data_IF_398941915827
#
_entry.id   IF_398941915827
#
_cell.length_a   1.000
_cell.length_b   1.000
_cell.length_c   1.000
_cell.angle_alpha   90.00
_cell.angle_beta   90.00
_cell.angle_gamma   90.00
#
_symmetry.space_group_name_H-M   'P 1'
#
loop_
_entity.id
_entity.type
_entity.pdbx_description
1 polymer ?
#
# COMPACT_ATOMS: atom_id res chain seq x y z
N UNK A 1 17.19 -6.70 3.27
CA UNK A 1 18.10 -5.57 3.59
C UNK A 1 17.43 -4.18 3.60
N UNK A 2 17.06 -4.07 4.79
CA UNK A 2 16.63 -2.97 5.33
C UNK A 2 15.14 -2.18 4.74
N UNK A 3 14.68 -2.58 3.77
CA UNK A 3 13.31 -2.34 3.24
C UNK A 3 12.47 -1.04 4.39
N UNK A 4 12.04 -1.58 5.74
CA UNK A 4 11.31 -1.59 6.05
C UNK A 4 11.40 -0.11 7.49
N UNK A 5 10.50 0.56 7.34
CA UNK A 5 10.21 1.54 8.44
C UNK A 5 9.72 1.62 9.77
N UNK A 6 10.59 1.39 10.45
CA UNK A 6 10.06 1.36 11.96
C UNK A 6 8.89 2.25 12.25
N UNK A 7 7.98 2.19 13.70
CA UNK A 7 6.61 3.36 13.70
C UNK A 7 7.42 4.53 14.04
N UNK A 8 6.75 5.33 13.88
CA UNK A 8 6.94 7.23 13.74
C UNK A 8 5.93 7.59 13.52
N UNK A 9 5.95 9.25 13.83
CA UNK A 9 5.34 10.39 13.28
C UNK A 9 5.57 10.71 11.51
N UNK A 10 4.19 10.90 11.31
CA UNK A 10 4.93 11.07 9.66
C UNK A 10 5.81 12.46 9.40
N UNK A 11 6.38 12.75 10.44
CA UNK A 11 7.76 13.61 10.30
C UNK A 11 9.04 13.07 10.30
N UNK A 12 8.96 11.96 11.34
CA UNK A 12 10.39 10.78 11.45
C UNK A 12 10.32 10.49 10.14
N UNK A 13 8.94 9.87 10.06
CA UNK A 13 9.17 8.46 8.43
C UNK A 13 9.32 9.87 7.55
N UNK A 14 9.04 10.86 7.22
CA UNK A 14 9.55 11.73 6.20
C UNK A 14 11.05 12.02 6.48
N UNK A 15 11.45 12.51 7.08
CA UNK A 15 13.34 12.62 7.65
C UNK A 15 13.63 11.13 7.35
N UNK A 16 13.33 9.95 7.43
CA UNK A 16 14.28 8.78 7.33
C UNK A 16 13.74 8.76 6.03
N UNK A 17 13.02 8.66 5.04
CA UNK A 17 12.67 8.68 4.00
C UNK A 17 13.75 9.42 3.08
N UNK A 18 14.11 11.04 3.45
CA UNK A 18 14.90 11.92 2.91
C UNK A 18 16.33 11.48 2.76
N UNK A 19 16.61 10.85 4.11
CA UNK A 19 18.08 10.43 4.46
C UNK A 19 18.29 9.18 3.60
N UNK A 20 17.50 8.44 3.20
CA UNK A 20 17.47 7.39 2.24
C UNK A 20 17.65 7.80 0.84
N UNK A 21 17.35 9.12 0.26
CA UNK A 21 17.71 9.37 -0.23
C UNK A 21 15.87 9.80 -1.46
N UNK A 22 14.62 9.28 -1.28
CA UNK A 22 13.61 9.18 -1.58
C UNK A 22 13.55 10.14 -2.37
N UNK A 23 12.31 10.45 -3.54
CA UNK A 23 11.93 11.48 -4.21
C UNK A 23 10.08 11.29 -4.45
N UNK A 24 10.34 10.44 -4.12
CA UNK A 24 8.94 9.57 -4.60
C UNK A 24 7.91 8.75 -3.67
N UNK A 25 6.63 8.89 -3.41
CA UNK A 25 6.08 7.65 -2.59
C UNK A 25 5.34 7.51 -3.82
N UNK A 26 5.01 5.62 -3.90
CA UNK A 26 3.89 5.18 -4.62
C UNK A 26 2.89 4.48 -3.42
N UNK A 27 1.58 4.56 -4.01
CA UNK A 27 0.07 3.95 -3.40
C UNK A 27 0.71 2.68 -3.93
N UNK A 28 0.13 1.45 -3.06
CA UNK A 28 0.53 0.12 -3.39
C UNK A 28 -0.69 -0.29 -4.34
N UNK A 29 -1.71 -0.43 -4.25
CA UNK A 29 -3.13 -1.13 -4.55
C UNK A 29 -3.50 0.17 -5.41
N UNK A 30 -4.39 -0.95 -6.60
CA UNK A 30 -4.41 0.27 -7.88
C UNK A 30 -3.21 1.73 -8.96
N UNK A 31 -2.66 1.79 -8.21
CA UNK A 31 -1.00 2.26 -8.33
C UNK A 31 0.06 2.11 -8.65
N UNK A 32 0.76 0.71 -7.66
CA UNK A 32 2.37 -0.04 -7.87
C UNK A 32 1.91 -1.35 -8.53
N UNK A 33 0.55 -1.66 -8.46
CA UNK A 33 0.18 -3.18 -8.51
C UNK A 33 -1.26 -3.09 -9.35
N UNK A 34 -1.58 -3.20 -10.25
CA UNK A 34 -2.93 -3.37 -10.96
C UNK A 34 -3.86 -4.40 -10.42
N UNK A 35 -4.83 -3.66 -9.57
CA UNK A 35 -5.87 -4.72 -8.54
C UNK A 35 -6.16 -3.36 -7.39
N UNK A 36 -7.22 -3.78 -6.46
CA UNK A 36 -7.16 -3.49 -4.92
C UNK A 36 -6.57 -4.97 -4.58
N UNK A 37 -6.71 -4.91 -3.45
CA UNK A 37 -7.06 -6.51 -2.52
C UNK A 37 -7.65 -7.31 -2.93
N UNK A 38 -8.34 -6.87 -4.40
CA UNK A 38 -9.26 -8.36 -4.89
C UNK A 38 -9.07 -9.82 -4.68
N UNK A 39 -7.31 -9.90 -4.62
CA UNK A 39 -6.34 -10.97 -3.97
C UNK A 39 -7.27 -12.01 -3.26
N UNK A 40 -7.83 -10.70 -2.01
CA UNK A 40 -8.38 -11.51 -0.89
C UNK A 40 -9.56 -11.85 -1.19
N UNK A 41 -10.57 -11.11 -1.72
CA UNK A 41 -11.85 -10.84 -1.78
C UNK A 41 -12.35 -12.25 -2.41
N UNK A 42 -11.35 -12.43 -3.99
CA UNK A 42 -11.51 -13.57 -4.75
C UNK A 42 -10.87 -15.35 -3.71
N UNK A 43 -9.96 -15.19 -2.96
CA UNK A 43 -9.88 -15.71 -2.12
C UNK A 43 -10.81 -16.54 -1.27
N UNK A 44 -11.33 -15.71 -0.40
CA UNK A 44 -12.42 -15.68 0.59
C UNK A 44 -13.53 -16.14 -0.24
N UNK A 45 -14.14 -15.38 -1.14
CA UNK A 45 -15.26 -16.04 -1.85
C UNK A 45 -15.36 -17.08 -2.45
N UNK A 46 -13.98 -17.98 -3.05
CA UNK A 46 -13.97 -18.87 -3.52
C UNK A 46 -14.17 -19.66 -2.68
N UNK A 47 -13.50 -19.77 -1.26
CA UNK A 47 -13.33 -20.56 0.28
C UNK A 47 -14.74 -20.52 1.06
N UNK A 48 -15.84 -19.98 0.31
CA UNK A 48 -17.33 -19.71 0.72
C UNK A 48 -17.46 -18.76 2.40
N UNK A 49 -16.19 -17.86 2.10
CA UNK A 49 -16.21 -17.28 3.27
C UNK A 49 -16.79 -15.58 3.21
N UNK A 50 -17.99 -15.64 2.41
CA UNK A 50 -19.08 -14.64 1.75
C UNK A 50 -18.92 -13.69 2.65
N UNK A 51 -19.58 -14.06 4.14
CA UNK A 51 -19.51 -12.62 5.22
C UNK A 51 -17.88 -12.09 5.19
N UNK A 52 -17.36 -12.65 5.50
CA UNK A 52 -15.95 -11.56 5.58
C UNK A 52 -15.38 -11.06 4.19
N UNK A 53 -15.94 -11.26 3.29
CA UNK A 53 -15.84 -10.59 1.42
C UNK A 53 -16.89 -9.12 1.98
N UNK A 54 -17.83 -9.70 2.39
CA UNK A 54 -18.74 -8.85 2.27
C UNK A 54 -18.21 -7.47 3.35
N UNK A 55 -17.65 -8.08 4.81
CA UNK A 55 -16.96 -7.27 5.93
C UNK A 55 -15.86 -6.24 5.23
N UNK A 56 -15.11 -6.72 4.47
CA UNK A 56 -13.72 -6.36 3.94
C UNK A 56 -14.22 -4.95 2.46
N UNK A 57 -15.69 -5.54 2.00
CA UNK A 57 -15.86 -4.52 0.92
C UNK A 57 -16.70 -3.36 1.48
N UNK A 58 -17.56 -3.99 2.62
CA UNK A 58 -17.52 -2.80 3.30
C UNK A 58 -16.95 -1.22 4.35
N UNK A 59 -16.02 -1.96 4.80
CA UNK A 59 -14.99 -1.49 5.68
C UNK A 59 -14.17 -0.49 4.43
N UNK A 60 -14.06 -1.59 3.55
CA UNK A 60 -13.06 -0.92 2.28
C UNK A 60 -13.80 0.56 1.74
N UNK A 61 -15.11 0.54 1.65
CA UNK A 61 -15.87 1.52 1.08
C UNK A 61 -15.61 2.85 1.90
N UNK A 62 -15.80 1.94 3.20
CA UNK A 62 -15.71 3.50 4.39
C UNK A 62 -14.66 3.95 4.60
N UNK A 63 -13.57 3.72 4.43
CA UNK A 63 -11.96 3.84 4.65
C UNK A 63 -11.40 4.82 3.21
N UNK A 64 -12.20 4.94 2.53
CA UNK A 64 -12.17 5.61 0.78
C UNK A 64 -12.96 6.79 1.00
N UNK A 65 -14.49 6.58 1.71
CA UNK A 65 -14.77 7.91 1.75
C UNK A 65 -14.88 8.66 2.77
N UNK A 66 -14.19 8.17 3.74
CA UNK A 66 -13.67 8.46 4.79
C UNK A 66 -12.24 9.20 4.66
N UNK A 67 -11.67 8.58 3.79
CA UNK A 67 -10.52 10.09 3.21
C UNK A 67 -10.74 10.59 1.98
N UNK A 68 -12.03 10.62 1.73
CA UNK A 68 -12.25 12.06 1.02
C UNK A 68 -12.82 13.09 1.87
N UNK A 69 -13.48 12.90 2.84
CA UNK A 69 -13.81 13.70 4.22
C UNK A 69 -12.71 13.88 5.11
N UNK A 70 -11.54 13.88 4.84
CA UNK A 70 -10.59 13.89 5.80
C UNK A 70 -10.60 13.53 7.04
N UNK A 71 -11.34 12.38 7.27
CA UNK A 71 -11.28 11.56 8.93
C UNK A 71 -11.18 10.51 9.44
N UNK A 72 -10.70 10.51 10.70
CA UNK A 72 -10.26 9.32 11.24
C UNK A 72 -10.62 7.85 10.35
N UNK A 73 -9.80 7.20 9.61
CA UNK A 73 -10.22 5.58 9.23
C UNK A 73 -10.08 4.57 10.10
N UNK A 74 -9.10 4.76 11.30
CA UNK A 74 -8.17 3.38 11.70
C UNK A 74 -9.43 2.47 12.12
N UNK A 75 -10.48 2.69 12.56
CA UNK A 75 -11.38 1.58 12.78
C UNK A 75 -11.55 1.08 11.91
N UNK A 76 -11.58 1.49 10.60
CA UNK A 76 -12.02 0.40 9.73
C UNK A 76 -11.07 -0.03 9.15
N UNK A 77 -9.76 0.42 9.44
CA UNK A 77 -8.16 -0.62 8.97
C UNK A 77 -8.47 -1.56 9.75
N UNK A 78 -8.80 -1.27 11.35
CA UNK A 78 -8.67 -2.46 11.79
C UNK A 78 -9.68 -3.42 11.68
N UNK A 79 -10.82 -3.22 11.60
CA UNK A 79 -12.30 -4.17 11.16
C UNK A 79 -11.79 -4.88 9.22
N UNK A 80 -11.35 -4.26 8.91
CA UNK A 80 -10.95 -4.69 7.58
C UNK A 80 -9.00 -5.72 8.15
N UNK A 81 -8.50 -5.50 8.88
CA UNK A 81 -7.70 -6.48 9.58
C UNK A 81 -8.43 -7.78 10.32
N UNK A 82 -9.53 -7.39 10.91
CA UNK A 82 -10.10 -8.17 11.76
C UNK A 82 -10.91 -9.61 10.60
N UNK A 83 -11.14 -8.87 9.45
CA UNK A 83 -12.09 -9.87 8.60
C UNK A 83 -11.36 -10.67 7.89
N UNK A 84 -9.70 -10.55 7.97
CA UNK A 84 -8.97 -11.62 7.72
C UNK A 84 -8.37 -12.47 8.72
N UNK A 85 -8.89 -12.52 9.75
CA UNK A 85 -8.47 -13.35 10.55
C UNK A 85 -8.75 -15.39 10.82
N UNK A 86 -7.93 -15.59 10.93
CA UNK A 86 -8.06 -17.09 10.61
C UNK A 86 -7.49 -17.31 9.11
N UNK A 87 -6.81 -16.55 8.79
CA UNK A 87 -6.60 -16.32 7.18
C UNK A 87 -5.25 -17.12 6.99
N UNK A 88 -5.08 -18.14 5.92
CA UNK A 88 -3.63 -18.16 6.13
C UNK A 88 -2.54 -17.55 4.92
N UNK A 89 -1.40 -17.12 5.61
CA UNK A 89 -0.59 -16.00 5.20
C UNK A 89 -0.25 -16.69 3.56
N UNK A 90 0.53 -17.83 3.78
CA UNK A 90 0.71 -18.20 2.47
C UNK A 90 -0.03 -18.49 1.50
N UNK A 91 -1.26 -19.18 1.50
CA UNK A 91 -2.26 -19.00 0.33
C UNK A 91 -2.48 -18.04 -0.19
N UNK A 92 -3.08 -17.17 0.63
CA UNK A 92 -3.45 -15.87 0.36
C UNK A 92 -1.80 -15.13 -0.31
N UNK A 93 -0.41 -15.04 0.08
CA UNK A 93 0.26 -14.50 -0.75
C UNK A 93 0.27 -15.28 -2.07
N UNK A 94 -0.03 -16.59 -2.24
CA UNK A 94 0.53 -17.64 -3.12
C UNK A 94 -0.88 -16.90 -4.37
N UNK A 95 -2.36 -16.52 -3.65
CA UNK A 95 -3.10 -16.55 -4.84
C UNK A 95 -2.82 -14.89 -5.46
N UNK A 96 -2.04 -14.05 -4.73
CA UNK A 96 -1.82 -12.49 -4.93
C UNK A 96 -1.02 -12.54 -5.59
N UNK A 97 0.11 -13.35 -5.65
CA UNK A 97 1.56 -13.58 -7.19
C UNK A 97 0.60 -14.12 -7.71
N UNK A 98 0.19 -15.48 -8.13
CA UNK A 98 -0.50 -15.82 -8.97
C UNK A 98 -1.63 -14.54 -10.68
N UNK A 99 -1.84 -13.74 -9.22
CA UNK A 99 -3.04 -12.51 -10.16
C UNK A 99 -2.63 -11.18 -10.25
N UNK A 100 -1.51 -10.86 -9.31
CA UNK A 100 -0.86 -9.03 -9.35
C UNK A 100 -0.07 -9.03 -10.59
N UNK A 101 -0.35 -7.75 -11.38
CA UNK A 101 0.38 -7.46 -12.21
C UNK A 101 0.95 -6.20 -11.70
N UNK A 102 2.25 -5.98 -12.07
CA UNK A 102 3.09 -4.56 -12.00
C UNK A 102 2.15 -3.80 -13.01
N UNK A 103 2.04 -2.48 -12.19
CA UNK A 103 0.98 -1.09 -13.32
C UNK A 103 1.90 -1.02 -14.30
N UNK A 104 2.30 -0.95 -15.47
CA UNK A 104 2.51 -0.58 -16.37
C UNK A 104 3.03 0.96 -16.81
N UNK A 105 2.38 1.49 -16.19
CA UNK A 105 2.21 3.10 -16.06
C UNK A 105 3.02 3.68 -15.11
N UNK A 106 3.97 2.65 -14.03
CA UNK A 106 4.77 3.02 -13.51
C UNK A 106 6.32 3.23 -14.55
N UNK A 107 5.98 3.16 -15.56
CA UNK A 107 7.41 3.56 -16.21
C UNK A 107 7.22 4.90 -16.92
N UNK A 108 6.17 5.95 -16.27
CA UNK A 108 5.83 7.56 -16.77
C UNK A 108 6.61 7.55 -15.00
N UNK A 109 6.71 7.39 -14.21
CA UNK A 109 7.35 7.87 -12.97
C UNK A 109 8.58 8.75 -13.62
N UNK A 110 9.51 8.11 -14.10
CA UNK A 110 10.36 8.80 -14.27
C UNK A 110 10.65 9.90 -15.24
N UNK A 111 9.71 9.99 -15.70
CA UNK A 111 9.42 11.53 -16.29
C UNK A 111 9.18 12.77 -15.39
N UNK A 112 8.78 12.16 -14.01
CA UNK A 112 8.52 13.44 -13.19
C UNK A 112 10.05 13.65 -12.23
N UNK A 113 10.51 12.90 -12.12
CA UNK A 113 11.86 12.93 -11.23
C UNK A 113 12.70 12.72 -11.95
N UNK A 114 13.92 13.86 -11.67
CA UNK A 114 15.20 14.48 -12.54
C UNK A 114 16.21 13.41 -12.16
N UNK A 115 15.91 12.29 -11.78
CA UNK A 115 16.76 11.45 -11.12
C UNK A 115 16.88 10.01 -12.01
N UNK A 116 17.77 9.36 -12.60
CA UNK A 116 17.53 7.74 -12.78
C UNK A 116 18.70 6.78 -12.07
N UNK A 117 18.25 5.54 -11.35
CA UNK A 117 16.79 5.10 -11.25
C UNK A 117 16.72 6.27 -10.08
N UNK A 118 14.79 6.03 -9.95
CA UNK A 118 14.14 7.15 -9.21
C UNK A 118 13.84 6.43 -7.97
N UNK A 119 14.59 6.79 -6.90
CA UNK A 119 14.59 6.18 -5.49
C UNK A 119 13.40 6.27 -4.86
N UNK A 120 12.52 5.66 -4.80
CA UNK A 120 11.08 5.41 -4.00
C UNK A 120 10.85 4.59 -2.96
N UNK A 121 9.65 5.04 -2.49
CA UNK A 121 8.91 4.46 -1.52
C UNK A 121 7.67 3.85 -1.42
N UNK A 122 7.21 2.58 -1.16
CA UNK A 122 5.83 2.59 -1.29
C UNK A 122 5.17 3.10 -0.30
N UNK A 123 4.25 3.89 -0.25
CA UNK A 123 3.19 4.22 1.00
C UNK A 123 1.60 3.56 0.81
N UNK A 124 1.30 2.46 1.98
CA UNK A 124 0.13 1.97 1.67
C UNK A 124 -0.44 1.90 3.14
N UNK A 125 -2.13 1.37 3.25
CA UNK A 125 -2.68 0.86 4.31
C UNK A 125 -2.53 -0.72 4.45
N UNK A 126 -1.85 -1.16 3.36
CA UNK A 126 -1.84 -2.76 3.34
C UNK A 126 -1.31 -3.53 4.45
N UNK A 127 -0.79 -4.65 4.66
CA UNK A 127 -0.07 -5.72 5.25
C UNK A 127 1.34 -5.46 4.82
N UNK A 128 2.30 -4.78 5.20
CA UNK A 128 3.48 -4.43 4.94
C UNK A 128 4.18 -5.72 4.36
N UNK A 129 4.78 -6.99 4.99
CA UNK A 129 5.07 -8.17 4.81
C UNK A 129 4.58 -8.69 3.31
N UNK A 130 3.14 -8.68 3.14
CA UNK A 130 2.54 -8.81 1.66
C UNK A 130 3.07 -7.93 0.28
N UNK A 131 3.27 -6.69 0.98
CA UNK A 131 3.89 -6.11 -0.13
C UNK A 131 4.86 -5.84 -0.41
N UNK A 132 6.10 -6.40 0.65
CA UNK A 132 7.46 -6.85 0.65
C UNK A 132 7.55 -8.01 -0.18
N UNK A 133 6.81 -9.24 -0.10
CA UNK A 133 6.82 -10.60 -0.52
C UNK A 133 6.39 -10.23 -2.28
N UNK A 134 5.42 -9.28 -2.66
CA UNK A 134 4.95 -8.82 -3.63
C UNK A 134 6.45 -8.27 -4.94
N UNK A 135 6.36 -7.08 -3.93
CA UNK A 135 7.64 -6.53 -4.61
C UNK A 135 8.86 -6.72 -5.05
N UNK A 136 9.48 -8.22 -3.86
CA UNK A 136 10.97 -8.74 -4.45
C UNK A 136 10.30 -10.15 -5.32
N UNK A 137 8.95 -10.42 -5.51
CA UNK A 137 8.74 -11.39 -6.69
C UNK A 137 8.42 -10.65 -8.03
N UNK A 138 8.65 -9.56 -7.96
CA UNK A 138 8.08 -8.65 -9.28
C UNK A 138 9.79 -7.42 -9.43
N UNK A 139 10.77 -7.70 -8.42
CA UNK A 139 11.50 -6.53 -8.31
C UNK A 139 12.20 -6.26 -9.70
N UNK A 140 12.59 -7.25 -10.62
CA UNK A 140 12.87 -7.00 -12.18
C UNK A 140 12.33 -5.82 -12.65
N UNK A 141 10.86 -6.33 -12.64
CA UNK A 141 9.90 -5.33 -13.12
C UNK A 141 10.00 -3.92 -12.62
N UNK A 142 9.93 -4.08 -11.74
CA UNK A 142 10.23 -2.70 -11.31
C UNK A 142 11.35 -1.81 -11.56
N UNK A 143 12.63 -2.31 -11.46
CA UNK A 143 13.99 -2.31 -11.83
C UNK A 143 13.78 -1.42 -13.89
N UNK A 144 13.10 -2.70 -14.79
CA UNK A 144 12.80 -2.16 -15.72
C UNK A 144 12.20 -0.79 -16.45
N UNK A 145 11.06 -0.55 -14.88
CA UNK A 145 10.63 1.01 -15.45
C UNK A 145 11.42 1.84 -14.18
N UNK A 146 12.80 1.21 -13.96
CA UNK A 146 13.82 2.03 -13.90
C UNK A 146 13.59 2.49 -12.34
N UNK A 147 12.92 2.26 -11.55
CA UNK A 147 12.17 2.52 -9.93
C UNK A 147 13.27 1.91 -8.98
N UNK A 148 13.69 2.25 -8.34
CA UNK A 148 14.43 2.02 -7.04
C UNK A 148 13.76 1.97 -6.21
N UNK A 149 13.42 0.49 -5.57
CA UNK A 149 12.24 1.32 -4.15
C UNK A 149 13.59 1.02 -2.99
N UNK A 150 13.12 1.71 -2.31
CA UNK A 150 14.18 1.94 -0.96
C UNK A 150 13.74 1.70 0.46
N UNK A 151 12.25 1.91 0.37
CA UNK A 151 11.70 1.81 1.42
C UNK A 151 10.11 1.49 1.49
N UNK A 152 8.91 0.83 2.20
CA UNK A 152 7.84 0.53 2.24
C UNK A 152 7.46 1.33 3.80
N UNK A 153 6.60 1.64 3.43
CA UNK A 153 5.80 2.38 4.62
C UNK A 153 4.31 1.85 4.97
N UNK A 154 3.76 1.01 5.28
CA UNK A 154 2.71 0.23 5.46
C UNK A 154 2.18 -0.27 6.74
N UNK A 155 1.37 -0.40 7.04
CA UNK A 155 0.36 -1.12 7.90
C UNK A 155 1.08 -2.90 8.87
N UNK A 156 1.05 -3.29 9.43
CA UNK A 156 1.68 -4.26 9.76
C UNK A 156 0.10 -5.48 10.38
N UNK A 157 0.04 -6.59 9.97
CA UNK A 157 -1.14 -7.21 9.67
C UNK A 157 -0.75 -8.40 10.71
N UNK A 158 -1.09 -8.91 11.82
CA UNK A 158 -0.19 -9.43 12.57
C UNK A 158 -0.32 -10.93 12.24
N UNK A 159 0.28 -11.65 12.64
CA UNK A 159 -0.04 -13.54 12.01
C UNK A 159 0.24 -14.06 13.51
N UNK A 160 0.06 -15.49 13.77
CA UNK A 160 0.57 -16.67 14.28
C UNK A 160 0.04 -17.80 14.21
N UNK A 161 0.94 -18.69 13.81
CA UNK A 161 1.21 -19.86 12.92
C UNK A 161 0.94 -20.09 11.78
N UNK A 162 1.33 -19.26 10.91
CA UNK A 162 0.97 -18.60 9.56
C UNK A 162 -0.39 -18.08 9.22
N UNK A 163 -0.82 -18.08 10.12
CA UNK A 163 -2.26 -17.02 9.77
C UNK A 163 -2.54 -15.64 10.61
N UNK A 164 -3.18 -15.21 9.81
CA UNK A 164 -3.95 -13.79 10.20
C UNK A 164 -4.59 -13.55 11.58
N UNK A 165 -3.69 -12.94 12.76
CA UNK A 165 -4.55 -13.32 14.18
C UNK A 165 -5.94 -11.66 14.16
N UNK A 166 -6.40 -11.58 13.29
CA UNK A 166 -6.80 -9.96 12.87
C UNK A 166 -6.66 -8.82 13.74
N UNK A 167 -5.64 -8.66 13.95
CA UNK A 167 -4.82 -8.05 14.96
C UNK A 167 -3.78 -6.82 13.76
N UNK A 168 -4.33 -5.62 13.87
CA UNK A 168 -2.62 -4.64 12.95
C UNK A 168 -2.11 -3.74 14.07
N UNK A 169 -1.28 -3.35 13.74
CA UNK A 169 -0.92 -2.08 13.94
C UNK A 169 -0.28 -0.80 12.83
N UNK A 170 -1.55 -0.29 13.09
CA UNK A 170 -1.91 0.66 12.40
C UNK A 170 -0.81 1.88 11.84
N UNK A 171 -0.16 2.48 10.94
CA UNK A 171 1.15 3.54 10.97
C UNK A 171 0.22 4.58 9.65
N UNK A 172 -0.33 3.66 8.93
CA UNK A 172 -0.57 4.62 7.58
C UNK A 172 -1.77 4.84 7.44
N UNK A 173 -2.41 5.93 7.84
CA UNK A 173 -3.89 6.73 7.97
C UNK A 173 -4.52 7.01 6.35
N UNK A 174 -3.63 6.95 5.18
CA UNK A 174 -4.07 7.57 4.59
C UNK A 174 -4.16 9.28 4.48
N UNK A 175 -3.48 10.15 4.97
CA UNK A 175 -3.50 11.55 5.06
C UNK A 175 -1.65 11.57 4.17
N UNK A 176 -1.76 11.37 2.63
CA UNK A 176 -0.89 11.57 2.19
C UNK A 176 -0.38 13.03 2.30
N UNK A 177 -1.46 13.64 2.66
CA UNK A 177 -0.74 15.51 2.61
C UNK A 177 0.09 15.40 3.59
N UNK A 178 0.21 14.37 4.85
CA UNK A 178 1.17 14.94 6.26
C UNK A 178 2.75 14.57 5.43
N UNK A 179 2.55 13.87 4.35
CA UNK A 179 3.92 13.55 3.75
C UNK A 179 4.33 14.35 2.65
N UNK A 180 3.71 15.80 2.12
CA UNK A 180 3.85 16.46 1.12
C UNK A 180 4.63 17.42 1.46
N UNK A 181 4.13 17.93 2.93
CA UNK A 181 4.61 19.31 3.41
C UNK A 181 6.21 18.97 3.39
N UNK A 182 7.14 18.01 3.36
CA UNK A 182 8.71 17.32 2.79
C UNK A 182 8.76 17.34 1.92
N UNK A 183 8.12 17.73 0.79
CA UNK A 183 8.58 17.36 -0.44
C UNK A 183 8.70 16.63 -1.44
N UNK A 184 8.20 15.77 -1.07
CA UNK A 184 8.05 14.36 -1.61
C UNK A 184 6.56 14.74 -2.89
N UNK A 185 6.80 13.63 -4.14
CA UNK A 185 6.05 13.87 -5.05
C UNK A 185 4.95 12.49 -5.15
N UNK A 186 3.57 12.56 -5.17
CA UNK A 186 2.69 11.37 -4.90
C UNK A 186 2.74 10.83 -6.08
N UNK A 187 2.72 9.28 -6.37
CA UNK A 187 1.60 8.56 -7.55
C UNK A 187 0.78 7.72 -6.81
N UNK A 188 -0.48 7.98 -7.10
CA UNK A 188 -1.66 7.16 -6.97
C UNK A 188 -2.52 7.21 -7.86
N UNK A 189 -3.67 6.44 -6.99
CA UNK A 189 -4.69 5.63 -8.22
C UNK A 189 -6.02 7.03 -8.72
N UNK A 190 -6.96 6.95 -8.97
CA UNK A 190 -7.94 7.75 -9.59
C UNK A 190 -8.90 7.74 -8.04
N UNK A 191 -8.32 7.43 -7.15
CA UNK A 191 -9.15 7.77 -5.87
C UNK A 191 -8.45 8.36 -4.80
N UNK A 192 -6.63 8.41 -5.02
CA UNK A 192 -5.89 9.24 -4.26
C UNK A 192 -5.86 10.70 -5.09
N UNK A 193 -6.37 10.93 -6.16
CA UNK A 193 -6.38 12.06 -6.80
C UNK A 193 -7.61 12.50 -6.32
N UNK A 194 -8.77 11.99 -6.54
CA UNK A 194 -10.02 12.30 -6.37
C UNK A 194 -9.90 12.85 -4.66
N UNK A 195 -9.65 12.21 -3.71
CA UNK A 195 -9.54 12.37 -2.22
C UNK A 195 -8.84 13.62 -1.98
N UNK A 196 -7.99 14.42 -3.01
CA UNK A 196 -7.24 15.74 -2.07
C UNK A 196 -7.39 16.47 -3.13
N UNK A 197 -7.24 17.53 -2.54
CA UNK A 197 -7.30 18.50 -3.59
C UNK A 197 -6.00 19.41 -3.93
N UNK A 198 -5.03 18.48 -3.34
CA UNK A 198 -3.75 18.84 -3.49
C UNK A 198 -3.12 18.56 -5.54
N UNK A 199 -2.08 19.26 -6.09
CA UNK A 199 -1.77 19.31 -7.34
C UNK A 199 -0.54 18.24 -7.66
N UNK A 200 0.09 18.12 -6.10
CA UNK A 200 1.03 17.09 -6.61
C UNK A 200 0.91 15.82 -6.31
N UNK A 201 -0.15 15.56 -6.35
CA UNK A 201 -0.65 13.98 -6.26
C UNK A 201 -0.67 13.97 -7.87
N UNK A 202 -0.19 12.97 -7.99
CA UNK A 202 0.28 12.64 -10.31
C UNK A 202 -0.49 11.21 -10.17
N UNK A 203 -1.20 11.08 -10.80
CA UNK A 203 -2.33 10.11 -11.51
C UNK A 203 -1.45 9.01 -12.46
N UNK A 204 -1.27 8.06 -12.23
CA UNK A 204 -0.72 7.11 -13.07
C UNK A 204 -1.45 5.81 -13.29
#
# INVERSE_FOLDING_TARGET
>A
MGLWIPQGAPQEIAIELQHRGVRAMIDFDGCAVRGHYHAALHFMAANGQTERVINLLLHGVACVAKDFLGLPNEGHLRSMAKGLEGLCYESFLTRMLDTVEVNPRLAGVQAYVEVSPVPVAILSKNDGDLIEAVVEANAAVFRGYGIELQAIVANTYNKQDGHYTGDATIRVHNNKQDYYQYGFLFFGDAQDVAATTYPGVIRI
#
